data_IF_453298714547
#
_entry.id   IF_453298714547
#
_cell.length_a   1.000
_cell.length_b   1.000
_cell.length_c   1.000
_cell.angle_alpha   90.00
_cell.angle_beta   90.00
_cell.angle_gamma   90.00
#
_symmetry.space_group_name_H-M   'P 1'
#
loop_
_entity.id
_entity.type
_entity.pdbx_description
1 polymer ?
#
# COMPACT_ATOMS: atom_id res chain seq x y z
N UNK A 1 5.92 30.09 18.00
CA UNK A 1 6.40 30.37 16.86
C UNK A 1 5.88 29.29 15.76
N UNK A 2 5.25 30.05 15.36
CA UNK A 2 4.34 28.80 14.03
C UNK A 2 5.23 29.88 12.63
N UNK A 3 5.47 28.67 12.00
CA UNK A 3 5.72 29.23 10.06
C UNK A 3 7.31 29.38 9.85
N UNK A 4 8.83 29.18 10.60
CA UNK A 4 9.58 29.00 9.87
C UNK A 4 10.09 27.93 9.39
N UNK A 5 10.04 28.12 7.91
CA UNK A 5 10.97 27.17 6.96
C UNK A 5 10.12 25.95 6.61
N UNK A 6 9.21 26.53 6.58
CA UNK A 6 7.75 24.58 5.73
C UNK A 6 8.85 24.13 4.61
N UNK A 7 9.14 23.17 4.31
CA UNK A 7 9.94 22.19 3.00
C UNK A 7 9.00 21.45 3.05
N UNK A 8 9.30 20.50 1.67
CA UNK A 8 8.38 19.43 1.26
C UNK A 8 9.01 18.32 1.38
N UNK A 9 9.04 17.05 1.46
CA UNK A 9 10.01 15.81 1.44
C UNK A 9 11.58 15.56 0.65
N UNK A 10 11.10 16.08 -0.81
CA UNK A 10 12.19 16.26 -1.92
C UNK A 10 13.31 17.34 -1.56
N UNK A 11 13.11 18.00 -0.37
CA UNK A 11 14.36 19.25 -0.38
C UNK A 11 14.31 19.25 1.23
N UNK A 12 14.68 17.65 1.49
CA UNK A 12 15.07 18.13 2.68
C UNK A 12 17.15 17.39 2.22
N UNK A 13 17.58 18.94 2.64
CA UNK A 13 18.92 18.63 2.17
C UNK A 13 20.32 18.01 3.33
N UNK A 14 20.04 17.40 3.75
CA UNK A 14 21.16 16.30 5.00
C UNK A 14 21.25 17.25 5.37
N UNK A 15 21.46 18.64 5.81
CA UNK A 15 22.13 19.09 6.57
C UNK A 15 21.41 20.23 7.64
N UNK A 16 20.42 20.54 7.17
CA UNK A 16 19.41 21.59 8.39
C UNK A 16 18.64 20.73 9.08
N UNK A 17 18.67 20.32 10.27
CA UNK A 17 17.82 19.88 11.16
C UNK A 17 16.78 20.36 11.92
N UNK A 18 16.49 21.96 12.00
CA UNK A 18 15.50 22.54 12.42
C UNK A 18 14.49 23.00 11.13
N UNK A 19 13.28 22.04 10.75
CA UNK A 19 12.62 22.54 9.58
C UNK A 19 11.16 21.48 9.91
N UNK A 20 10.50 22.22 9.13
CA UNK A 20 8.75 22.08 9.45
C UNK A 20 8.32 21.18 7.94
N UNK A 21 7.81 19.92 8.10
CA UNK A 21 7.06 19.29 6.92
C UNK A 21 5.78 19.24 7.18
N UNK A 22 5.04 19.53 6.16
CA UNK A 22 3.13 19.36 5.84
C UNK A 22 2.99 18.33 5.48
N UNK A 23 2.63 17.29 6.21
CA UNK A 23 2.49 15.50 5.95
C UNK A 23 1.33 15.17 5.91
N UNK A 24 0.79 14.25 5.31
CA UNK A 24 -0.85 13.22 5.31
C UNK A 24 -0.09 12.25 6.09
N UNK A 25 -0.51 11.44 6.53
CA UNK A 25 -0.05 10.07 7.24
C UNK A 25 -1.55 8.36 5.87
N UNK A 26 -0.68 8.71 4.99
CA UNK A 26 -1.28 7.95 3.97
C UNK A 26 -1.05 6.50 4.88
N UNK A 27 -0.39 5.66 5.36
CA UNK A 27 -0.58 4.66 5.95
C UNK A 27 0.18 4.45 6.99
N UNK A 28 -0.38 3.87 7.90
CA UNK A 28 0.19 3.18 9.07
C UNK A 28 0.25 2.37 9.75
N UNK A 29 1.40 1.63 10.40
CA UNK A 29 1.02 0.12 11.17
C UNK A 29 2.45 0.26 12.35
N UNK A 30 1.63 -1.18 13.00
CA UNK A 30 2.90 -1.44 14.31
C UNK A 30 3.61 -2.68 13.74
N UNK A 31 5.15 -2.43 14.15
CA UNK A 31 5.79 -3.59 14.19
C UNK A 31 6.33 -4.41 15.06
N UNK A 32 5.16 -5.65 15.15
CA UNK A 32 5.94 -6.11 16.76
C UNK A 32 7.34 -6.31 16.43
N UNK A 33 7.53 -6.43 18.02
CA UNK A 33 9.49 -6.86 18.96
C UNK A 33 9.71 -7.95 18.30
N UNK A 34 10.43 -9.09 17.80
CA UNK A 34 11.24 -9.75 17.13
C UNK A 34 11.34 -10.79 18.39
N UNK A 35 11.59 -9.86 19.34
CA UNK A 35 12.70 -10.48 20.78
C UNK A 35 11.84 -10.73 21.60
N UNK A 36 10.72 -10.03 21.66
CA UNK A 36 9.45 -10.02 22.70
C UNK A 36 8.10 -10.32 22.44
N UNK A 37 7.90 -11.20 22.19
CA UNK A 37 5.99 -11.27 21.96
C UNK A 37 5.72 -10.61 22.54
N UNK A 38 4.25 -10.26 21.98
CA UNK A 38 2.95 -9.24 22.59
C UNK A 38 3.74 -7.74 22.00
N UNK A 39 5.17 -7.12 22.40
CA UNK A 39 5.55 -6.41 22.50
C UNK A 39 5.69 -5.25 21.01
N UNK A 40 5.15 -3.80 20.99
CA UNK A 40 5.44 -3.29 19.49
C UNK A 40 6.80 -2.34 19.80
N UNK A 41 7.78 -2.69 18.23
CA UNK A 41 8.95 -2.42 18.70
C UNK A 41 8.82 -0.80 17.52
N UNK A 42 7.66 -0.40 16.94
CA UNK A 42 7.59 0.53 16.53
C UNK A 42 6.62 0.87 15.35
N UNK A 43 6.40 2.27 15.61
CA UNK A 43 4.88 2.87 14.91
C UNK A 43 5.71 3.46 13.12
N UNK A 44 5.06 2.17 12.14
CA UNK A 44 6.09 2.48 11.12
C UNK A 44 4.81 3.24 10.10
N UNK A 45 5.02 4.27 9.23
CA UNK A 45 4.19 4.66 8.32
C UNK A 45 5.05 5.28 7.27
N UNK A 46 3.85 5.55 6.37
CA UNK A 46 3.73 6.18 5.09
C UNK A 46 3.52 7.90 4.88
N UNK A 47 4.34 8.92 5.09
CA UNK A 47 4.14 9.87 5.09
C UNK A 47 3.87 10.45 3.35
N UNK A 48 2.97 11.48 3.08
CA UNK A 48 2.92 11.88 2.03
C UNK A 48 2.74 13.94 2.18
N UNK A 49 3.43 14.60 1.01
CA UNK A 49 3.85 15.97 0.92
C UNK A 49 2.31 16.52 0.14
N UNK A 50 2.39 17.87 0.37
CA UNK A 50 1.06 18.05 -0.68
C UNK A 50 1.49 18.62 -1.90
N UNK A 51 2.55 17.79 -2.27
CA UNK A 51 3.09 17.42 -3.77
C UNK A 51 2.97 15.80 -3.95
N UNK A 52 2.46 14.96 -3.16
CA UNK A 52 2.55 13.84 -3.18
C UNK A 52 3.73 12.80 -3.00
N UNK A 53 4.63 13.46 -2.80
CA UNK A 53 6.31 12.94 -2.59
C UNK A 53 5.87 12.08 -1.47
N UNK A 54 6.37 10.76 -1.33
CA UNK A 54 6.00 9.63 -0.22
C UNK A 54 7.31 9.61 0.44
N UNK A 55 7.42 9.41 1.37
CA UNK A 55 8.82 9.16 2.65
C UNK A 55 8.28 7.74 3.74
N UNK A 56 8.99 7.01 4.02
CA UNK A 56 8.55 6.03 5.01
C UNK A 56 9.52 7.27 6.51
N UNK A 57 8.46 7.07 7.50
CA UNK A 57 8.92 7.66 9.00
C UNK A 57 8.70 6.67 10.10
N UNK A 58 9.33 6.23 11.56
CA UNK A 58 9.24 5.78 12.14
C UNK A 58 9.16 6.25 13.63
N UNK A 59 8.48 6.04 14.55
CA UNK A 59 8.22 5.94 15.96
C UNK A 59 8.83 4.96 16.45
N UNK A 60 9.86 4.99 17.11
CA UNK A 60 10.32 3.61 18.12
C UNK A 60 9.68 3.73 19.21
N UNK A 61 9.25 2.81 19.97
CA UNK A 61 9.13 2.32 21.04
C UNK A 61 9.26 3.48 21.92
N UNK A 62 10.40 3.69 22.12
CA UNK A 62 11.09 4.45 23.59
C UNK A 62 10.06 5.91 23.23
N UNK A 63 9.49 6.08 22.33
CA UNK A 63 8.93 7.82 21.99
C UNK A 63 7.98 7.34 21.71
N UNK A 64 7.16 6.45 22.08
CA UNK A 64 5.56 5.81 21.78
C UNK A 64 4.17 6.95 22.89
N UNK A 65 4.84 6.83 24.05
CA UNK A 65 4.40 8.09 25.02
C UNK A 65 3.74 9.13 24.64
N UNK A 66 4.72 9.93 23.74
CA UNK A 66 4.46 11.14 23.07
C UNK A 66 3.58 11.08 21.95
N UNK A 67 3.63 10.43 21.13
CA UNK A 67 3.55 10.28 19.90
C UNK A 67 2.14 9.25 19.43
N UNK A 68 2.23 7.82 19.87
CA UNK A 68 1.09 7.26 19.32
C UNK A 68 0.04 7.83 19.71
N UNK A 69 -0.46 8.06 20.30
CA UNK A 69 -1.84 8.87 20.83
C UNK A 69 -2.37 9.84 19.56
N UNK A 70 -1.38 10.69 19.23
CA UNK A 70 -1.67 11.80 18.19
C UNK A 70 -1.73 11.12 16.46
N UNK A 71 -0.96 10.02 16.25
CA UNK A 71 -0.61 9.77 14.40
C UNK A 71 -1.99 9.23 14.11
N UNK A 72 -2.69 9.38 13.52
CA UNK A 72 -3.67 8.39 12.53
C UNK A 72 -3.36 8.25 11.16
N UNK A 73 -3.62 7.19 10.87
CA UNK A 73 -4.15 7.02 9.39
C UNK A 73 -5.00 8.04 8.58
N UNK A 74 -4.74 8.63 7.32
CA UNK A 74 -5.49 8.99 6.55
C UNK A 74 -5.59 11.22 7.49
N UNK A 75 -4.73 11.16 8.11
CA UNK A 75 -4.73 12.72 9.06
C UNK A 75 -3.85 13.35 8.91
N UNK A 76 -3.94 14.64 8.63
CA UNK A 76 -2.74 15.68 7.89
C UNK A 76 -1.60 16.04 9.31
N UNK A 77 -0.74 16.36 9.23
CA UNK A 77 0.07 17.25 10.20
C UNK A 77 1.16 17.92 9.68
N UNK A 78 1.25 19.05 10.63
CA UNK A 78 2.66 19.70 10.53
C UNK A 78 3.81 19.10 11.35
N UNK A 79 5.05 18.80 11.37
CA UNK A 79 6.14 17.86 11.58
C UNK A 79 6.85 19.04 11.89
N UNK A 80 7.71 19.37 13.06
CA UNK A 80 8.92 20.35 13.20
C UNK A 80 9.65 19.33 13.89
N UNK A 81 11.02 19.54 13.31
CA UNK A 81 12.25 19.04 13.55
C UNK A 81 12.20 17.37 13.40
N UNK A 82 11.69 16.51 12.48
CA UNK A 82 11.95 15.22 12.45
C UNK A 82 13.58 14.95 12.27
N UNK A 83 13.67 13.67 12.90
CA UNK A 83 15.21 13.17 12.44
C UNK A 83 15.11 12.95 11.27
N UNK A 84 15.91 12.95 10.58
CA UNK A 84 16.37 12.54 8.93
C UNK A 84 17.92 11.33 9.16
N UNK A 85 17.89 10.59 8.67
CA UNK A 85 18.72 9.46 7.96
C UNK A 85 18.85 8.73 6.43
N UNK A 86 20.08 8.85 6.66
CA UNK A 86 20.29 7.99 5.14
C UNK A 86 19.29 6.95 4.69
N UNK A 87 18.79 6.57 4.05
CA UNK A 87 17.93 5.30 3.82
C UNK A 87 18.84 3.92 3.74
N UNK A 88 19.40 3.37 4.48
CA UNK A 88 20.13 2.37 4.24
C UNK A 88 19.14 1.21 5.05
N UNK A 89 18.12 0.99 4.65
CA UNK A 89 16.82 0.22 5.08
C UNK A 89 17.33 -1.26 4.04
N UNK A 90 17.42 -2.06 4.48
CA UNK A 90 17.24 -3.61 3.48
C UNK A 90 16.21 -3.40 2.57
N UNK A 91 14.95 -3.48 3.60
CA UNK A 91 13.86 -3.36 2.64
C UNK A 91 13.09 -1.42 2.89
N UNK A 92 13.11 -1.46 1.35
CA UNK A 92 13.19 -0.13 0.85
C UNK A 92 11.49 -0.41 0.41
N UNK A 93 10.41 0.74 0.72
CA UNK A 93 9.21 0.72 0.17
C UNK A 93 9.12 1.89 -0.96
N UNK A 94 10.23 2.92 -1.23
CA UNK A 94 10.33 4.16 -2.33
C UNK A 94 12.05 4.08 -2.24
N UNK A 95 11.98 4.95 -3.37
CA UNK A 95 13.34 5.24 -4.11
C UNK A 95 13.13 6.32 -3.05
N UNK A 96 14.22 6.68 -1.88
CA UNK A 96 14.14 8.07 -1.13
C UNK A 96 15.49 7.93 -1.09
N UNK A 97 16.53 8.96 -0.60
CA UNK A 97 17.29 9.14 -0.66
C UNK A 97 17.55 8.91 1.05
N UNK A 98 16.62 9.91 1.86
CA UNK A 98 16.34 9.64 3.47
C UNK A 98 15.07 8.60 3.50
N UNK A 99 14.87 8.76 4.97
CA UNK A 99 14.02 8.12 6.07
C UNK A 99 14.39 9.07 7.15
N UNK A 100 12.59 9.35 7.67
CA UNK A 100 12.41 10.29 8.39
C UNK A 100 12.24 9.30 10.29
N UNK A 101 12.57 10.12 11.46
CA UNK A 101 12.27 9.60 12.57
C UNK A 101 12.04 10.13 13.40
N UNK A 102 10.49 10.10 14.11
CA UNK A 102 10.00 11.04 14.83
C UNK A 102 10.17 10.35 16.72
N UNK A 103 11.19 11.50 16.94
CA UNK A 103 11.86 11.61 18.54
C UNK A 103 11.10 12.22 19.69
N UNK A 104 11.66 12.04 20.61
CA UNK A 104 11.30 12.90 21.92
C UNK A 104 11.51 15.05 21.88
N UNK A 105 12.39 14.90 20.76
CA UNK A 105 12.48 16.44 19.72
C UNK A 105 11.45 16.88 19.05
N UNK A 106 10.98 15.49 18.20
CA UNK A 106 9.95 16.10 17.40
C UNK A 106 8.80 16.53 17.74
N UNK A 107 8.56 17.60 17.28
CA UNK A 107 6.89 18.28 17.45
C UNK A 107 5.86 18.08 16.64
N UNK A 108 4.65 17.28 16.40
CA UNK A 108 3.52 17.22 16.01
C UNK A 108 2.47 17.80 16.12
N UNK A 109 2.23 18.50 15.38
CA UNK A 109 0.74 19.02 15.55
C UNK A 109 -0.29 18.93 14.22
N UNK A 110 -1.83 18.42 14.62
CA UNK A 110 -2.59 18.31 13.14
C UNK A 110 -2.88 19.35 12.68
N UNK A 111 -3.09 19.51 11.05
CA UNK A 111 -2.92 20.14 10.10
C UNK A 111 -4.16 20.19 9.55
N UNK A 112 -5.14 21.27 9.73
CA UNK A 112 -6.62 21.24 8.90
C UNK A 112 -6.47 22.01 7.55
N UNK A 113 -5.38 22.15 7.02
CA UNK A 113 -5.17 23.10 6.24
C UNK A 113 -4.11 22.49 4.96
N UNK A 114 -3.99 21.25 4.89
CA UNK A 114 -3.35 20.20 3.63
C UNK A 114 -3.97 20.14 2.63
N UNK A 115 -3.31 20.84 1.70
CA UNK A 115 -3.63 20.95 0.18
C UNK A 115 -2.64 19.54 -0.76
N UNK A 116 -3.36 19.00 -0.77
CA UNK A 116 -2.77 17.88 -2.17
C UNK A 116 -3.47 16.80 -1.98
N UNK A 117 -3.08 15.24 -2.71
CA UNK A 117 -3.74 14.23 -3.22
C UNK A 117 -4.67 13.73 -2.13
N UNK A 118 -5.34 13.15 -2.19
CA UNK A 118 -6.46 12.54 -1.10
C UNK A 118 -5.35 11.10 -0.83
N UNK A 119 -4.75 9.91 -1.55
CA UNK A 119 -4.23 8.56 -1.60
C UNK A 119 -2.91 8.87 -1.90
N UNK A 120 -2.57 9.80 -3.15
CA UNK A 120 -1.40 10.09 -3.76
C UNK A 120 -1.14 8.68 -4.83
N UNK A 121 -1.80 8.42 -5.41
CA UNK A 121 -1.63 7.09 -6.10
C UNK A 121 -0.50 7.14 -7.42
N UNK A 122 0.44 6.52 -7.01
CA UNK A 122 1.50 6.27 -8.33
C UNK A 122 1.09 5.11 -9.40
N UNK A 123 0.43 4.75 -10.05
CA UNK A 123 -0.01 3.96 -10.79
C UNK A 123 0.90 3.18 -11.69
N UNK A 124 1.30 2.09 -11.76
CA UNK A 124 2.31 1.46 -12.70
C UNK A 124 1.31 0.78 -13.93
N UNK A 125 1.37 0.96 -15.00
CA UNK A 125 0.73 -0.06 -15.79
C UNK A 125 1.15 -1.47 -15.94
N UNK A 126 0.07 -2.46 -16.36
CA UNK A 126 0.68 -3.71 -16.40
C UNK A 126 1.54 -4.04 -17.01
N UNK A 127 1.64 -3.36 -18.39
CA UNK A 127 2.26 -3.55 -19.49
C UNK A 127 4.04 -3.20 -18.94
N UNK A 128 3.79 -1.93 -18.53
CA UNK A 128 5.21 -1.66 -17.73
C UNK A 128 5.38 -2.64 -16.34
N UNK A 129 5.14 -3.23 -15.51
CA UNK A 129 5.15 -4.38 -14.57
C UNK A 129 5.54 -5.58 -15.58
N UNK A 130 4.88 -6.10 -16.45
CA UNK A 130 5.05 -7.35 -16.73
C UNK A 130 6.28 -7.01 -17.80
N UNK A 131 7.13 -6.05 -18.03
CA UNK A 131 8.04 -6.01 -19.06
C UNK A 131 9.45 -5.76 -18.16
N UNK A 132 8.87 -6.01 -16.38
CA UNK A 132 10.07 -5.12 -15.61
C UNK A 132 10.40 -3.86 -15.62
N UNK A 133 9.95 -3.03 -15.64
CA UNK A 133 9.85 -1.51 -15.83
C UNK A 133 9.58 -0.86 -14.71
N UNK A 134 9.48 -1.87 -13.61
CA UNK A 134 9.12 -1.78 -11.70
C UNK A 134 9.93 -2.46 -11.41
N UNK A 135 11.04 -1.83 -10.45
CA UNK A 135 12.04 -2.75 -9.65
C UNK A 135 11.26 -3.33 -8.75
N UNK A 136 11.12 -4.66 -8.07
CA UNK A 136 10.97 -5.67 -6.85
C UNK A 136 11.32 -5.10 -5.84
N UNK A 137 12.40 -4.16 -5.52
CA UNK A 137 12.71 -3.79 -4.31
C UNK A 137 12.19 -2.78 -3.83
N UNK A 138 10.63 -1.78 -4.97
CA UNK A 138 10.09 -1.09 -4.46
C UNK A 138 8.72 -1.34 -4.39
N UNK A 139 7.62 -0.54 -3.32
CA UNK A 139 6.54 -0.68 -3.53
C UNK A 139 5.79 0.36 -5.01
N UNK A 140 4.46 -0.54 -5.73
CA UNK A 140 4.07 0.26 -6.87
C UNK A 140 2.35 0.57 -6.54
N UNK A 141 2.05 0.79 -7.19
CA UNK A 141 0.19 1.40 -6.85
C UNK A 141 -0.02 0.44 -8.46
N UNK A 142 -0.80 -0.27 -8.31
CA UNK A 142 -1.84 -0.27 -9.65
C UNK A 142 -3.36 -0.90 -9.53
N UNK A 143 -3.87 -0.71 -10.85
CA UNK A 143 -4.94 -0.94 -10.62
C UNK A 143 -6.01 -1.59 -11.73
N UNK A 144 -7.18 -2.21 -11.96
CA UNK A 144 -7.40 -3.27 -12.71
C UNK A 144 -8.83 -3.56 -12.41
N UNK A 145 -9.68 -4.40 -13.57
CA UNK A 145 -10.73 -4.95 -13.51
C UNK A 145 -10.65 -6.72 -12.76
N UNK A 146 -11.13 -7.29 -11.70
CA UNK A 146 -10.82 -8.59 -11.46
C UNK A 146 -11.70 -9.55 -12.08
N UNK A 147 -11.12 -10.23 -12.82
CA UNK A 147 -11.36 -10.75 -14.33
C UNK A 147 -11.73 -12.30 -13.25
N UNK A 148 -11.02 -12.84 -12.60
CA UNK A 148 -10.69 -14.19 -12.36
C UNK A 148 -10.55 -14.02 -11.15
N UNK A 149 -11.03 -15.21 -9.92
CA UNK A 149 -10.21 -15.24 -8.27
C UNK A 149 -10.14 -16.67 -8.21
N UNK A 150 -9.29 -17.36 -7.55
CA UNK A 150 -9.61 -18.10 -7.25
C UNK A 150 -9.62 -18.27 -6.17
N UNK A 151 -10.14 -20.33 -5.67
CA UNK A 151 -10.56 -20.38 -3.98
C UNK A 151 -9.21 -19.61 -3.16
N UNK A 152 -9.42 -20.14 -1.74
CA UNK A 152 -8.34 -19.72 -0.81
C UNK A 152 -7.61 -21.03 -1.01
N UNK A 153 -6.09 -21.29 -0.92
CA UNK A 153 -4.87 -21.97 -0.45
C UNK A 153 -4.20 -22.16 0.27
N UNK A 154 -4.77 -22.92 1.62
CA UNK A 154 -3.66 -23.09 2.96
C UNK A 154 -1.91 -23.28 2.12
N UNK A 155 -1.24 -23.17 3.11
CA UNK A 155 0.27 -22.59 2.25
C UNK A 155 1.44 -22.96 3.23
N UNK A 156 2.45 -23.31 3.16
CA UNK A 156 3.82 -23.28 4.95
C UNK A 156 4.86 -22.58 4.12
N UNK A 157 5.01 -21.19 4.70
CA UNK A 157 5.79 -20.32 4.22
C UNK A 157 7.21 -21.37 4.09
N UNK A 158 8.79 -20.61 3.64
CA UNK A 158 9.95 -21.19 3.76
C UNK A 158 10.15 -21.66 4.63
N UNK A 159 9.90 -21.18 6.40
CA UNK A 159 10.34 -21.00 7.68
C UNK A 159 9.53 -22.38 8.35
N UNK A 160 8.42 -23.09 7.73
CA UNK A 160 7.16 -23.97 8.16
C UNK A 160 6.11 -23.18 8.93
N UNK A 161 5.78 -21.84 9.22
CA UNK A 161 4.62 -21.61 9.61
C UNK A 161 3.88 -21.50 8.18
N UNK A 162 2.90 -21.90 8.79
CA UNK A 162 1.49 -22.52 8.36
C UNK A 162 0.88 -20.53 7.73
N UNK A 163 0.19 -20.49 6.50
CA UNK A 163 -0.15 -19.40 5.60
C UNK A 163 -1.24 -19.64 4.53
N UNK A 164 -1.94 -18.83 4.14
CA UNK A 164 -2.67 -19.05 3.28
C UNK A 164 -3.16 -17.59 1.95
N UNK A 165 -3.20 -17.93 0.99
CA UNK A 165 -2.87 -16.73 -0.37
C UNK A 165 -4.21 -17.22 -0.79
N UNK A 166 -5.01 -16.45 -1.92
CA UNK A 166 -5.65 -16.29 -2.93
C UNK A 166 -5.15 -16.04 -4.14
N UNK A 167 -5.34 -16.50 -5.42
CA UNK A 167 -4.48 -15.40 -6.84
C UNK A 167 -6.25 -15.15 -7.36
N UNK A 168 -5.73 -14.24 -7.75
CA UNK A 168 -6.61 -13.26 -9.04
C UNK A 168 -5.88 -12.87 -10.06
N UNK A 169 -6.64 -12.87 -11.42
CA UNK A 169 -6.05 -12.56 -12.40
C UNK A 169 -7.13 -10.77 -12.82
N UNK A 170 -6.25 -9.97 -12.75
CA UNK A 170 -6.12 -8.61 -13.16
C UNK A 170 -6.51 -8.57 -14.43
N UNK A 171 -7.54 -7.49 -15.11
CA UNK A 171 -7.13 -6.50 -16.55
C UNK A 171 -7.34 -5.08 -16.23
N UNK A 172 -6.45 -4.77 -16.78
CA UNK A 172 -6.29 -3.43 -17.56
C UNK A 172 -7.05 -3.05 -18.44
N UNK A 173 -7.08 -1.42 -18.65
CA UNK A 173 -7.92 -1.05 -19.95
C UNK A 173 -7.93 -1.66 -21.62
N UNK A 174 -6.03 -1.67 -20.96
CA UNK A 174 -5.69 -2.03 -22.44
C UNK A 174 -5.66 -3.81 -22.92
N UNK A 175 -6.51 -4.23 -21.60
CA UNK A 175 -6.74 -5.32 -21.67
C UNK A 175 -5.41 -6.90 -21.36
N UNK A 176 -4.87 -6.12 -20.56
CA UNK A 176 -3.34 -7.02 -20.65
C UNK A 176 -3.56 -7.63 -19.57
N UNK A 177 -3.61 -8.82 -18.69
CA UNK A 177 -3.55 -9.57 -17.64
C UNK A 177 -2.43 -9.52 -16.76
N UNK A 178 -2.84 -9.65 -15.49
CA UNK A 178 -1.45 -9.49 -14.11
C UNK A 178 -2.55 -9.83 -13.45
N UNK A 179 -1.58 -11.51 -13.05
CA UNK A 179 -1.59 -12.21 -12.40
C UNK A 179 -1.39 -11.25 -10.78
N UNK A 180 -2.45 -11.54 -9.44
CA UNK A 180 -1.71 -10.86 -8.26
C UNK A 180 -2.39 -11.99 -7.42
N UNK A 181 -1.51 -12.00 -6.09
CA UNK A 181 -1.42 -13.48 -4.81
C UNK A 181 -1.83 -12.21 -3.73
N UNK A 182 -2.73 -12.31 -3.06
CA UNK A 182 -3.45 -12.03 -2.49
C UNK A 182 -2.65 -12.67 -0.82
N UNK A 183 -2.65 -12.32 0.39
CA UNK A 183 -2.03 -13.69 1.27
C UNK A 183 -2.55 -13.09 2.93
N UNK A 184 -2.92 -14.42 3.37
CA UNK A 184 -3.41 -14.00 4.69
C UNK A 184 -4.69 -12.89 5.02
N UNK A 185 -4.32 -12.06 5.88
CA UNK A 185 -5.24 -10.88 6.15
C UNK A 185 -5.74 -10.01 4.29
N UNK A 186 -5.12 -10.02 3.73
CA UNK A 186 -5.67 -9.44 1.99
C UNK A 186 -6.52 -10.60 1.49
N UNK A 187 -6.21 -11.63 1.76
CA UNK A 187 -6.95 -13.06 0.88
C UNK A 187 -8.29 -12.68 1.96
N UNK A 188 -8.39 -12.02 3.13
CA UNK A 188 -9.74 -12.92 3.81
C UNK A 188 -10.80 -11.18 3.89
N UNK A 189 -10.01 -10.06 3.30
CA UNK A 189 -10.37 -8.91 2.88
C UNK A 189 -11.45 -8.77 1.50
N UNK A 190 -10.73 -9.67 0.63
CA UNK A 190 -11.29 -10.15 -1.07
C UNK A 190 -12.03 -11.23 -0.69
N UNK A 191 -12.25 -12.36 0.16
CA UNK A 191 -13.00 -13.00 0.35
C UNK A 191 -14.30 -12.50 0.80
N UNK A 192 -14.41 -12.06 1.73
CA UNK A 192 -15.37 -10.87 2.43
C UNK A 192 -16.19 -10.53 1.49
N UNK A 193 -15.15 -8.95 0.91
CA UNK A 193 -15.95 -8.66 -0.16
C UNK A 193 -16.62 -9.36 -1.22
N UNK A 194 -16.43 -10.67 -2.01
CA UNK A 194 -16.72 -11.34 -2.45
C UNK A 194 -18.10 -12.12 -2.35
N UNK A 195 -18.36 -12.43 -0.57
CA UNK A 195 -19.27 -12.96 -0.23
C UNK A 195 -20.61 -12.30 0.22
N UNK A 196 -20.19 -11.23 0.83
CA UNK A 196 -20.74 -9.88 0.63
C UNK A 196 -21.78 -9.34 -0.26
N UNK A 197 -21.33 -9.79 -1.49
CA UNK A 197 -21.76 -8.82 -2.59
C UNK A 197 -21.62 -9.72 -4.06
N UNK A 198 -22.38 -10.97 -3.86
CA UNK A 198 -22.29 -12.03 -4.46
C UNK A 198 -23.06 -11.19 -6.45
N UNK A 199 -24.30 -10.66 -5.71
CA UNK A 199 -24.59 -9.83 -7.38
C UNK A 199 -23.37 -8.84 -7.97
N UNK A 200 -22.65 -8.65 -7.34
CA UNK A 200 -21.70 -7.59 -8.12
C UNK A 200 -20.77 -8.37 -8.87
N UNK A 201 -21.13 -8.03 -10.51
CA UNK A 201 -20.39 -8.94 -11.62
C UNK A 201 -19.04 -8.17 -11.90
N UNK A 202 -18.77 -6.61 -11.41
CA UNK A 202 -17.96 -5.90 -11.72
C UNK A 202 -16.97 -5.02 -10.42
N UNK A 203 -15.91 -5.61 -10.08
CA UNK A 203 -15.16 -5.79 -9.05
C UNK A 203 -13.73 -4.99 -9.65
N UNK A 204 -13.68 -3.78 -9.62
CA UNK A 204 -12.09 -2.83 -9.64
C UNK A 204 -11.92 -2.67 -8.56
N UNK A 205 -10.46 -3.30 -8.10
CA UNK A 205 -9.39 -3.50 -7.32
C UNK A 205 -8.22 -2.03 -7.64
N UNK A 206 -7.79 -1.50 -6.48
CA UNK A 206 -6.76 -0.47 -6.68
C UNK A 206 -5.89 -1.82 -5.32
N UNK A 207 -4.70 -1.88 -5.84
CA UNK A 207 -3.63 -2.44 -4.88
C UNK A 207 -3.03 -1.57 -4.79
N UNK A 208 -2.57 -0.44 -3.67
CA UNK A 208 -2.11 0.25 -3.02
C UNK A 208 -0.43 0.13 -2.62
N UNK A 209 0.81 0.43 -3.07
CA UNK A 209 1.73 0.04 -2.02
C UNK A 209 2.10 -1.90 -2.57
N UNK A 210 1.59 -2.31 -3.47
CA UNK A 210 1.91 -3.75 -3.62
C UNK A 210 3.27 -4.05 -4.18
N UNK A 211 3.74 -5.24 -4.58
CA UNK A 211 4.96 -5.95 -4.47
C UNK A 211 5.04 -6.49 -6.15
N UNK A 212 5.95 -6.14 -6.53
CA UNK A 212 6.39 -6.76 -7.80
C UNK A 212 7.30 -7.96 -7.43
N UNK A 213 7.29 -9.60 -8.24
CA UNK A 213 7.71 -10.18 -8.08
C UNK A 213 8.43 -10.94 -9.35
N UNK A 214 9.61 -11.09 -9.51
CA UNK A 214 9.92 -12.07 -11.12
C UNK A 214 10.44 -13.20 -10.29
N UNK A 215 9.57 -14.53 -10.91
CA UNK A 215 10.25 -15.77 -10.42
C UNK A 215 10.57 -16.26 -12.03
N UNK A 216 11.72 -16.18 -12.40
CA UNK A 216 12.60 -16.86 -13.26
C UNK A 216 11.90 -16.76 -14.90
N UNK A 217 11.53 -15.11 -14.84
CA UNK A 217 11.07 -14.47 -16.09
C UNK A 217 10.01 -14.21 -16.10
N UNK A 218 8.97 -15.09 -14.89
CA UNK A 218 7.05 -14.68 -15.26
C UNK A 218 7.40 -13.37 -13.53
N UNK A 219 6.64 -12.44 -14.29
CA UNK A 219 6.54 -11.49 -13.51
C UNK A 219 4.60 -11.45 -12.66
N UNK A 220 4.77 -11.35 -11.33
CA UNK A 220 3.60 -11.60 -10.64
C UNK A 220 3.62 -9.90 -9.78
N UNK A 221 2.36 -10.02 -9.46
CA UNK A 221 2.30 -8.89 -8.33
C UNK A 221 1.36 -9.61 -6.66
N UNK A 222 2.12 -9.04 -5.99
CA UNK A 222 1.51 -9.79 -4.61
C UNK A 222 1.10 -8.20 -3.66
N UNK A 223 0.68 -8.26 -2.73
CA UNK A 223 0.55 -7.57 -1.22
C UNK A 223 1.82 -7.22 -0.74
N UNK A 224 2.13 -6.62 0.14
CA UNK A 224 3.27 -6.10 0.83
C UNK A 224 2.71 -6.26 2.06
N UNK A 225 3.41 -6.91 2.99
CA UNK A 225 2.90 -7.35 4.45
C UNK A 225 2.99 -5.85 4.99
N UNK A 226 1.86 -5.41 5.70
CA UNK A 226 1.78 -4.24 6.78
C UNK A 226 1.40 -3.17 5.95
N UNK A 227 2.22 -3.00 4.72
CA UNK A 227 1.80 -1.81 4.29
C UNK A 227 0.94 -1.43 3.03
N UNK A 228 0.67 -2.83 2.11
CA UNK A 228 -0.40 -2.69 1.21
C UNK A 228 -1.34 -1.87 1.78
N UNK A 229 -2.63 -1.45 0.57
CA UNK A 229 -3.42 -1.21 1.09
C UNK A 229 -5.13 -1.75 -0.02
N UNK A 230 -5.95 -2.24 0.09
CA UNK A 230 -6.71 -2.50 -0.95
C UNK A 230 -7.85 -1.50 -0.93
N UNK A 231 -8.33 -1.22 -2.40
CA UNK A 231 -9.56 -0.41 -2.37
C UNK A 231 -9.91 -1.54 -3.67
N UNK A 232 -11.41 -1.75 -2.71
CA UNK A 232 -12.15 -2.98 -3.45
C UNK A 232 -13.39 -2.37 -3.59
N UNK A 233 -13.53 -1.96 -4.93
CA UNK A 233 -14.86 -1.22 -5.49
C UNK A 233 -15.22 0.23 -4.74
N UNK A 234 -14.02 0.54 -4.09
CA UNK A 234 -14.41 2.11 -3.33
C UNK A 234 -14.84 3.15 -4.35
N UNK A 235 -15.75 4.21 -3.62
CA UNK A 235 -15.93 5.20 -4.31
C UNK A 235 -14.85 6.37 -4.43
N UNK A 236 -13.70 6.24 -5.11
CA UNK A 236 -13.02 7.10 -5.56
C UNK A 236 -12.89 7.37 -7.10
N UNK A 237 -12.31 8.63 -7.22
CA UNK A 237 -12.24 9.17 -8.70
C UNK A 237 -11.45 8.04 -9.77
N UNK A 238 -10.63 7.64 -9.25
CA UNK A 238 -9.52 6.21 -9.88
C UNK A 238 -10.64 5.11 -10.61
N UNK A 239 -11.08 4.71 -9.53
CA UNK A 239 -12.42 3.47 -9.71
C UNK A 239 -13.53 3.62 -10.31
N UNK A 240 -13.75 5.18 -10.18
CA UNK A 240 -15.13 5.69 -11.18
C UNK A 240 -14.76 5.53 -12.33
N UNK A 241 -13.59 6.49 -12.71
CA UNK A 241 -12.73 6.42 -13.87
C UNK A 241 -13.04 5.23 -15.12
N UNK A 242 -12.19 4.03 -14.36
CA UNK A 242 -11.52 3.14 -14.50
C UNK A 242 -13.04 2.35 -14.93
N UNK A 243 -13.91 1.96 -14.09
CA UNK A 243 -15.44 1.73 -14.65
C UNK A 243 -16.20 2.20 -15.88
N UNK A 244 -16.04 3.40 -15.84
CA UNK A 244 -16.53 4.18 -16.94
C UNK A 244 -15.40 3.87 -18.47
N UNK A 245 -14.54 3.70 -18.34
CA UNK A 245 -13.90 3.55 -19.10
C UNK A 245 -13.60 1.84 -19.65
N UNK A 246 -13.37 1.30 -18.03
CA UNK A 246 -13.77 -0.49 -18.53
C UNK A 246 -15.06 -0.82 -19.53
N UNK A 247 -14.90 -1.43 -20.79
CA UNK A 247 -16.24 -2.06 -21.83
C UNK A 247 -15.88 -3.76 -21.78
N UNK A 248 -17.08 -4.48 -20.82
CA UNK A 248 -16.54 -5.82 -20.72
C UNK A 248 -17.18 -5.95 -22.08
N UNK A 249 -17.27 -5.56 -23.19
CA UNK A 249 -17.59 -5.89 -24.76
C UNK A 249 -16.35 -6.47 -25.60
N UNK A 250 -15.41 -6.55 -24.78
CA UNK A 250 -14.09 -6.76 -25.55
C UNK A 250 -14.10 -7.98 -24.91
N UNK A 251 -14.36 -8.60 -23.45
CA UNK A 251 -13.74 -9.80 -22.91
C UNK A 251 -15.09 -10.84 -23.11
N UNK A 252 -15.96 -10.36 -23.74
CA UNK A 252 -16.82 -11.65 -24.13
C UNK A 252 -16.96 -12.61 -24.86
N UNK A 253 -15.54 -12.72 -25.98
CA UNK A 253 -14.71 -13.66 -26.69
C UNK A 253 -14.66 -15.02 -26.08
N UNK A 254 -14.35 -14.94 -24.65
CA UNK A 254 -13.84 -16.05 -23.87
C UNK A 254 -15.28 -16.92 -23.77
N UNK A 255 -14.95 -18.61 -23.97
CA UNK A 255 -16.27 -19.31 -23.64
C UNK A 255 -16.22 -19.34 -21.83
N UNK A 256 -17.24 -19.10 -21.32
CA UNK A 256 -17.66 -18.90 -19.81
C UNK A 256 -17.53 -20.01 -19.26
N UNK A 257 -15.90 -20.70 -18.81
CA UNK A 257 -15.62 -21.91 -17.86
C UNK A 257 -15.40 -21.68 -16.67
N UNK A 258 -16.98 -22.02 -16.08
CA UNK A 258 -16.48 -22.69 -14.75
C UNK A 258 -17.17 -21.66 -13.50
N UNK A 259 -17.84 -20.93 -13.34
CA UNK A 259 -18.38 -20.87 -11.90
C UNK A 259 -18.23 -22.29 -11.35
N UNK A 260 -17.36 -22.66 -10.11
CA UNK A 260 -17.94 -23.86 -9.35
C UNK A 260 -18.75 -23.19 -8.50
N UNK A 261 -19.62 -24.02 -8.31
CA UNK A 261 -20.13 -23.61 -7.15
C UNK A 261 -19.83 -24.16 -5.73
N UNK A 262 -19.76 -23.16 -5.01
CA UNK A 262 -19.74 -22.85 -3.30
C UNK A 262 -20.41 -23.38 -2.37
N UNK A 263 -19.81 -25.17 -2.92
CA UNK A 263 -20.68 -26.44 -2.12
C UNK A 263 -19.59 -27.44 -1.73
N UNK A 264 -18.55 -26.94 -0.52
CA UNK A 264 -18.32 -28.27 0.39
C UNK A 264 -18.34 -28.07 1.43
N UNK A 265 -19.67 -28.73 2.87
CA UNK A 265 -19.32 -28.39 3.76
C UNK A 265 -18.50 -29.38 4.95
N UNK A 266 -17.82 -29.41 5.33
CA UNK A 266 -17.12 -30.16 6.44
C UNK A 266 -17.51 -29.23 7.79
#
# INVERSE_FOLDING_TARGET
>A
MEGKNIIYLNDIDGKTRAFTIKVKVVRLWKRSNPKKAGETWAIDMVLMDEKGTKMQATVWSNDFKKHEKILQQNECYTVFKPRFDKNNQKFKHFDTKYVLTFNLETTIRKCNNFIGPTHGFEFSTFKSIKNGGVSSEFRTDFIGYVEEWFAREDTTTRYGKQSYKMDLILRDLEGIALKLTLWEEYCDQMQEYISKNKEEEHIVLIVQFGSVHDYKGTINVANAYYITKLFINERNEEIVNFKRRFSPVRSSLLPTSIRLPLDIKF
#
